data_IF_636663914052
#
_entry.id   IF_636663914052
#
_cell.length_a   1.000
_cell.length_b   1.000
_cell.length_c   1.000
_cell.angle_alpha   90.00
_cell.angle_beta   90.00
_cell.angle_gamma   90.00
#
_symmetry.space_group_name_H-M   'P 1'
#
loop_
_entity.id
_entity.type
_entity.pdbx_description
1 polymer ?
#
# COMPACT_ATOMS: atom_id res chain seq x y z
N UNK A 1 -4.96 -15.07 -0.05
CA UNK A 1 -3.89 -14.16 -0.32
C UNK A 1 -2.60 -14.63 1.16
N UNK A 2 -2.00 -14.90 0.74
CA UNK A 2 -0.41 -14.97 1.89
C UNK A 2 0.34 -13.98 2.16
N UNK A 3 -0.05 -13.07 3.36
CA UNK A 3 0.30 -12.27 3.78
C UNK A 3 1.45 -11.98 5.00
N UNK A 4 2.93 -11.62 4.85
CA UNK A 4 3.70 -11.63 5.55
C UNK A 4 4.06 -10.52 5.88
N UNK A 5 4.66 -10.42 7.38
CA UNK A 5 4.98 -8.88 8.19
C UNK A 5 6.72 -9.16 8.52
N UNK A 6 7.41 -8.69 8.14
CA UNK A 6 8.93 -8.75 8.68
C UNK A 6 9.42 -7.67 8.98
N UNK A 7 9.01 -7.57 10.56
CA UNK A 7 10.19 -6.56 11.20
C UNK A 7 11.14 -7.16 11.80
N UNK A 8 12.23 -6.84 11.31
CA UNK A 8 13.74 -7.12 11.45
C UNK A 8 14.70 -6.36 11.31
N UNK A 9 16.29 -6.62 11.90
CA UNK A 9 17.64 -5.91 11.60
C UNK A 9 17.72 -5.83 10.22
N UNK A 10 18.23 -4.57 10.15
CA UNK A 10 18.40 -4.17 8.79
C UNK A 10 19.49 -5.39 8.26
N UNK A 11 20.38 -5.80 8.73
CA UNK A 11 21.09 -6.52 8.40
C UNK A 11 20.61 -7.80 7.69
N UNK A 12 19.31 -8.45 8.52
CA UNK A 12 18.70 -9.62 8.16
C UNK A 12 17.54 -10.09 7.39
N UNK A 13 17.26 -8.56 7.19
CA UNK A 13 16.81 -8.39 5.66
C UNK A 13 16.89 -8.39 4.13
N UNK A 14 17.73 -8.56 3.65
CA UNK A 14 18.36 -8.78 2.64
C UNK A 14 17.77 -10.35 1.58
N UNK A 15 18.16 -10.52 2.81
CA UNK A 15 18.36 -12.72 3.13
C UNK A 15 17.25 -13.02 3.08
N UNK A 16 16.11 -12.92 4.19
CA UNK A 16 14.68 -13.18 4.44
C UNK A 16 13.86 -12.58 3.30
N UNK A 17 14.11 -11.16 2.68
CA UNK A 17 12.84 -10.77 1.60
C UNK A 17 13.73 -10.77 0.11
N UNK A 18 14.65 -11.45 -0.36
CA UNK A 18 15.11 -11.45 -1.61
C UNK A 18 14.04 -12.38 -2.76
N UNK A 19 13.68 -13.78 -1.75
CA UNK A 19 12.82 -14.23 -2.69
C UNK A 19 11.41 -13.56 -3.50
N UNK A 20 11.18 -12.58 -2.69
CA UNK A 20 10.08 -11.77 -3.10
C UNK A 20 10.31 -10.93 -4.01
N UNK A 21 11.89 -10.46 -4.22
CA UNK A 21 12.36 -9.76 -5.50
C UNK A 21 13.40 -9.96 -6.17
N UNK A 22 12.91 -11.33 -6.96
CA UNK A 22 13.21 -12.03 -7.85
C UNK A 22 14.88 -12.79 -7.52
N UNK A 23 14.93 -12.41 -6.13
CA UNK A 23 16.28 -13.38 -5.78
C UNK A 23 17.24 -11.68 -5.34
N UNK A 24 17.02 -10.53 -5.65
CA UNK A 24 18.07 -9.72 -5.88
C UNK A 24 18.01 -9.01 -4.36
N UNK A 25 19.03 -9.53 -3.70
CA UNK A 25 19.49 -8.46 -2.61
C UNK A 25 20.06 -7.12 -2.51
N UNK A 26 20.22 -6.76 -3.73
CA UNK A 26 20.61 -5.32 -3.81
C UNK A 26 19.77 -4.76 -3.97
N UNK A 27 18.69 -5.23 -5.00
CA UNK A 27 17.40 -4.43 -4.77
C UNK A 27 17.14 -3.84 -3.49
N UNK A 28 16.79 -5.15 -2.55
CA UNK A 28 16.42 -5.03 -1.09
C UNK A 28 17.12 -3.89 -0.72
N UNK A 29 18.49 -4.25 -0.58
CA UNK A 29 19.45 -3.18 -0.12
C UNK A 29 19.26 -1.64 -0.38
N UNK A 30 18.72 -1.44 -1.88
CA UNK A 30 18.52 -0.06 -2.09
C UNK A 30 17.03 -0.17 -1.42
N UNK A 31 16.15 -0.59 -1.64
CA UNK A 31 14.94 -0.46 -1.14
C UNK A 31 15.03 0.35 0.38
N UNK A 32 16.22 -0.34 1.60
CA UNK A 32 15.76 -0.13 3.06
C UNK A 32 16.70 1.19 2.66
N UNK A 33 17.69 1.41 1.78
CA UNK A 33 18.33 2.59 1.63
C UNK A 33 17.70 3.99 1.51
N UNK A 34 16.61 3.82 0.55
CA UNK A 34 15.64 4.96 0.04
C UNK A 34 14.28 4.97 0.93
N UNK A 35 13.94 3.92 1.45
CA UNK A 35 12.71 3.66 2.23
C UNK A 35 12.51 3.55 4.07
N UNK A 36 11.61 3.92 4.49
CA UNK A 36 11.66 3.63 6.03
C UNK A 36 10.77 2.48 6.15
N UNK A 37 10.20 1.87 5.55
CA UNK A 37 9.28 0.48 4.97
C UNK A 37 9.29 0.77 3.92
N UNK A 38 9.05 -0.41 3.67
CA UNK A 38 8.32 -0.66 1.94
C UNK A 38 7.61 -1.93 1.90
N UNK A 39 6.66 -2.08 1.19
CA UNK A 39 6.04 -3.37 0.80
C UNK A 39 6.22 -3.89 -0.98
N UNK A 40 5.48 -4.97 -0.99
CA UNK A 40 5.56 -5.71 -2.40
C UNK A 40 4.43 -6.68 -2.49
N UNK A 41 4.02 -6.66 -2.95
CA UNK A 41 2.44 -7.99 -3.82
C UNK A 41 3.09 -8.15 -5.38
N UNK A 42 2.57 -9.80 -5.31
CA UNK A 42 2.33 -10.30 -6.66
C UNK A 42 0.93 -10.32 -6.91
N UNK A 43 0.79 -10.18 -8.34
CA UNK A 43 -0.57 -10.57 -9.24
C UNK A 43 -0.38 -11.13 -10.36
N UNK A 44 -1.48 -12.19 -10.16
CA UNK A 44 -2.24 -13.00 -11.01
C UNK A 44 -3.67 -13.17 -11.25
N UNK A 45 -3.76 -12.82 -12.81
CA UNK A 45 -5.09 -12.23 -13.23
C UNK A 45 -5.60 -11.38 -12.58
N UNK A 46 -5.36 -10.00 -12.32
CA UNK A 46 -5.74 -9.13 -11.95
C UNK A 46 -6.00 -8.94 -10.26
N UNK A 47 -5.51 -10.32 -9.68
CA UNK A 47 -6.09 -10.30 -8.18
C UNK A 47 -4.60 -10.59 -7.55
N UNK A 48 -4.49 -10.17 -5.95
CA UNK A 48 -3.39 -9.64 -5.81
C UNK A 48 -3.53 -11.81 -5.08
N UNK A 49 -1.87 -12.17 -5.10
CA UNK A 49 -1.67 -13.42 -4.74
C UNK A 49 -1.03 -13.53 -3.40
N UNK A 50 -0.20 -12.47 -3.42
CA UNK A 50 0.57 -12.63 -1.70
C UNK A 50 1.11 -11.32 -1.29
N UNK A 51 1.56 -10.93 -0.80
CA UNK A 51 1.74 -9.91 -0.33
C UNK A 51 2.86 -9.63 0.99
N UNK A 52 3.60 -8.79 1.29
CA UNK A 52 4.94 -8.35 2.38
C UNK A 52 4.99 -7.06 2.21
N UNK A 53 5.09 -6.88 3.96
CA UNK A 53 5.73 -5.45 4.12
C UNK A 53 6.93 -5.58 5.06
N UNK A 54 7.65 -5.19 5.26
CA UNK A 54 8.92 -4.74 5.30
C UNK A 54 8.73 -3.88 6.68
N UNK A 55 9.55 -3.90 7.85
CA UNK A 55 9.85 -2.78 8.65
C UNK A 55 10.89 -3.13 9.13
N UNK A 56 11.67 -2.39 9.46
CA UNK A 56 13.11 -1.86 9.85
C UNK A 56 13.26 -1.91 11.48
N UNK A 57 13.47 -2.39 12.44
CA UNK A 57 13.49 -2.75 13.53
C UNK A 57 13.96 -1.04 14.57
N UNK A 58 14.90 -0.09 13.89
CA UNK A 58 15.68 0.85 14.18
C UNK A 58 14.83 1.64 14.12
N UNK A 59 13.27 1.78 13.90
CA UNK A 59 12.68 3.09 13.39
C UNK A 59 11.68 3.67 14.78
N UNK A 60 11.71 5.24 15.09
CA UNK A 60 10.53 5.71 16.28
C UNK A 60 9.42 4.94 15.95
N UNK A 61 8.39 4.92 17.36
CA UNK A 61 7.65 4.13 17.85
C UNK A 61 6.28 5.07 16.82
N UNK A 62 6.31 6.12 16.52
CA UNK A 62 5.40 7.25 15.60
C UNK A 62 5.30 6.57 13.81
N UNK A 63 6.23 6.65 13.59
CA UNK A 63 6.94 6.53 12.54
C UNK A 63 6.65 4.99 11.81
N UNK A 64 6.74 3.93 12.61
CA UNK A 64 6.25 3.03 12.77
C UNK A 64 4.75 2.40 12.71
N UNK A 65 4.10 3.13 13.36
CA UNK A 65 2.57 3.52 12.80
C UNK A 65 2.06 3.83 11.65
N UNK A 66 2.58 4.89 11.21
CA UNK A 66 2.27 5.37 9.94
C UNK A 66 2.55 4.69 9.06
N UNK A 67 4.08 4.09 9.08
CA UNK A 67 4.33 2.87 7.83
C UNK A 67 3.42 1.70 8.22
N UNK A 68 3.20 1.15 9.22
CA UNK A 68 2.02 -0.13 9.11
C UNK A 68 0.83 0.42 8.17
N UNK A 69 0.23 1.09 8.58
CA UNK A 69 -1.23 2.17 8.22
C UNK A 69 -0.79 1.96 6.53
N UNK A 70 -0.32 2.47 6.03
CA UNK A 70 0.37 2.36 4.48
C UNK A 70 1.01 1.76 4.03
N UNK A 71 1.73 0.50 4.83
CA UNK A 71 1.83 -0.80 3.75
C UNK A 71 0.95 -1.39 3.47
N UNK A 72 0.17 -1.39 4.91
CA UNK A 72 -0.63 -2.71 5.21
C UNK A 72 -1.59 -2.32 3.90
N UNK A 73 -2.16 -0.52 3.93
CA UNK A 73 -2.97 -0.39 2.54
C UNK A 73 -2.68 -0.69 1.45
N UNK A 74 -1.30 -0.35 1.00
CA UNK A 74 -0.69 -0.32 0.06
C UNK A 74 -0.95 -1.88 -1.26
N UNK A 75 -0.54 -3.07 0.09
CA UNK A 75 -1.10 -4.17 -0.51
C UNK A 75 -2.21 -4.68 -0.47
N UNK A 76 -3.61 -4.18 -0.10
CA UNK A 76 -4.45 -4.49 0.00
C UNK A 76 -4.92 -4.01 -1.41
N UNK A 77 -4.30 -2.77 -2.04
CA UNK A 77 -4.87 -2.34 -3.66
C UNK A 77 -4.50 -0.97 -3.90
N UNK A 78 -4.04 -0.50 -2.67
CA UNK A 78 -4.36 1.41 -2.95
C UNK A 78 -2.56 1.54 -2.98
N UNK A 79 -1.67 0.57 -4.08
CA UNK A 79 -0.22 0.74 -4.10
C UNK A 79 0.64 2.17 -4.86
N UNK A 80 -0.30 3.26 -5.17
CA UNK A 80 0.20 4.51 -5.89
C UNK A 80 0.57 5.41 -4.51
N UNK A 81 1.45 6.16 -4.71
CA UNK A 81 1.74 7.52 -3.27
C UNK A 81 1.05 8.34 -4.80
N UNK A 82 1.27 9.47 -4.51
CA UNK A 82 0.80 10.96 -5.19
C UNK A 82 0.93 12.37 -4.21
N UNK A 83 2.25 12.84 -4.75
CA UNK A 83 1.97 14.42 -3.63
C UNK A 83 0.80 15.30 -4.19
N UNK A 84 0.44 14.91 -4.92
CA UNK A 84 -1.32 15.76 -5.52
C UNK A 84 -2.70 15.62 -4.45
N UNK A 85 -2.09 13.76 -4.06
CA UNK A 85 -3.87 13.83 -3.44
C UNK A 85 -3.39 14.39 -1.85
N UNK A 86 -4.20 15.02 -1.77
CA UNK A 86 -4.28 15.59 -0.26
C UNK A 86 -5.77 15.87 -0.02
N UNK A 87 -5.96 15.70 1.26
CA UNK A 87 -5.35 14.99 2.43
C UNK A 87 -5.47 13.32 2.14
N UNK A 88 -3.83 12.88 2.26
CA UNK A 88 -4.26 11.40 2.07
C UNK A 88 -2.79 11.12 2.62
N UNK A 89 -2.59 9.49 3.68
CA UNK A 89 -1.41 8.57 4.04
C UNK A 89 -0.47 8.76 2.73
N UNK A 90 -1.15 8.69 1.64
CA UNK A 90 -0.22 8.31 0.17
C UNK A 90 0.16 9.33 -0.62
N UNK A 91 0.34 10.45 0.28
CA UNK A 91 1.04 11.59 -0.06
C UNK A 91 2.54 11.24 0.47
N UNK A 92 3.56 11.86 -0.01
CA UNK A 92 5.01 11.85 -0.24
C UNK A 92 5.50 13.11 0.63
N UNK A 93 4.36 13.76 0.92
CA UNK A 93 4.67 15.00 1.61
C UNK A 93 3.79 14.77 2.98
N UNK A 94 3.31 13.81 3.11
CA UNK A 94 2.02 13.48 4.36
C UNK A 94 2.47 13.53 5.78
N UNK A 95 1.51 14.29 6.55
CA UNK A 95 1.62 14.21 8.21
C UNK A 95 1.15 13.66 8.39
N UNK A 96 0.09 13.19 8.24
CA UNK A 96 -0.53 11.86 8.88
C UNK A 96 -0.51 10.20 9.15
N UNK A 97 -0.17 10.00 10.47
CA UNK A 97 -0.31 9.03 11.02
C UNK A 97 -1.34 7.76 10.67
N UNK A 98 -2.26 7.76 10.06
CA UNK A 98 -3.54 7.24 10.44
C UNK A 98 -4.53 7.74 8.95
N UNK A 99 -4.89 6.49 8.18
CA UNK A 99 -6.07 6.65 7.28
C UNK A 99 -7.00 7.85 7.45
N UNK A 100 -6.90 8.88 6.44
CA UNK A 100 -8.03 10.03 6.53
C UNK A 100 -9.13 9.76 6.01
N UNK A 101 -10.08 10.92 5.99
CA UNK A 101 -10.88 10.16 5.35
C UNK A 101 -11.28 9.82 3.67
N UNK A 102 -10.11 10.96 3.17
CA UNK A 102 -9.78 10.22 1.47
C UNK A 102 -9.49 8.82 1.67
N UNK A 103 -8.87 8.53 2.37
CA UNK A 103 -7.77 7.55 2.75
C UNK A 103 -9.32 6.18 2.79
N UNK A 104 -10.08 6.46 3.41
CA UNK A 104 -11.33 5.94 3.81
C UNK A 104 -12.38 5.31 2.83
N UNK A 105 -12.43 6.50 2.18
CA UNK A 105 -13.47 6.66 0.64
C UNK A 105 -12.71 5.91 -0.32
N UNK A 106 -11.45 5.80 -0.44
CA UNK A 106 -10.64 5.41 -1.38
C UNK A 106 -10.82 3.11 -1.27
N UNK A 107 -10.42 3.60 0.16
CA UNK A 107 -10.75 1.92 0.39
C UNK A 107 -12.11 1.21 0.04
N UNK A 108 -13.16 2.07 0.99
CA UNK A 108 -14.25 1.82 0.39
C UNK A 108 -14.73 1.61 -1.01
N UNK A 109 -14.24 2.08 -1.68
CA UNK A 109 -14.66 2.18 -3.48
C UNK A 109 -13.72 0.88 -3.71
N UNK A 110 -12.70 0.67 -3.57
CA UNK A 110 -11.69 -0.18 -3.81
C UNK A 110 -12.48 -1.49 -3.66
N UNK A 111 -13.22 -1.78 -2.45
CA UNK A 111 -13.77 -2.91 -1.62
C UNK A 111 -15.20 -2.68 -2.01
N UNK A 112 -15.78 -1.71 -2.88
CA UNK A 112 -17.08 -1.96 -3.25
C UNK A 112 -17.40 -3.25 -4.31
N UNK A 113 -18.72 -3.93 -4.03
CA UNK A 113 -18.85 -5.02 -5.29
C UNK A 113 -18.97 -4.82 -6.71
N UNK A 114 -19.16 -3.41 -6.47
CA UNK A 114 -19.55 -3.08 -8.25
C UNK A 114 -17.99 -2.60 -8.83
N UNK A 115 -17.14 -2.66 -7.93
CA UNK A 115 -15.57 -2.60 -8.60
C UNK A 115 -15.08 -4.47 -8.73
N UNK A 116 -14.90 -4.76 -10.06
CA UNK A 116 -14.46 -6.13 -10.10
C UNK A 116 -12.91 -5.86 -10.67
N UNK A 117 -11.93 -7.44 -10.42
CA UNK A 117 -10.63 -7.31 -10.53
C UNK A 117 -10.93 -7.60 -12.15
N UNK A 118 -9.48 -6.80 -12.73
CA UNK A 118 -9.77 -6.38 -13.86
C UNK A 118 -10.51 -6.09 -15.08
N UNK A 119 -11.18 -4.88 -14.41
CA UNK A 119 -11.99 -4.42 -14.74
C UNK A 119 -11.10 -3.17 -15.84
N UNK A 120 -11.70 -3.00 -16.78
CA UNK A 120 -11.16 -1.29 -17.66
C UNK A 120 -10.79 0.19 -17.72
N UNK A 121 -9.86 0.54 -16.88
CA UNK A 121 -9.69 1.84 -16.18
C UNK A 121 -11.02 2.55 -16.28
N UNK A 122 -11.20 2.83 -17.54
CA UNK A 122 -12.57 3.70 -18.24
C UNK A 122 -13.61 3.51 -17.13
N UNK A 123 -13.68 2.32 -16.66
CA UNK A 123 -15.25 1.61 -16.31
C UNK A 123 -14.86 1.44 -14.73
N UNK A 124 -14.00 1.53 -14.60
CA UNK A 124 -13.44 1.84 -13.09
C UNK A 124 -13.62 2.98 -12.69
N UNK A 125 -13.08 3.84 -13.64
CA UNK A 125 -13.26 5.36 -13.11
C UNK A 125 -14.59 5.33 -12.93
N UNK A 126 -15.71 5.38 -13.76
CA UNK A 126 -17.18 5.42 -14.02
C UNK A 126 -17.48 4.86 -13.19
N UNK A 127 -17.73 3.98 -12.41
CA UNK A 127 -18.39 3.22 -11.09
C UNK A 127 -17.62 3.74 -10.41
N UNK A 128 -16.37 3.95 -10.31
CA UNK A 128 -15.95 4.41 -8.65
C UNK A 128 -16.70 6.61 -8.54
N UNK A 129 -16.72 7.03 -9.42
CA UNK A 129 -17.40 8.38 -9.67
C UNK A 129 -19.09 8.04 -8.63
N UNK A 130 -19.58 6.85 -9.28
CA UNK A 130 -21.00 6.26 -8.60
C UNK A 130 -20.71 5.93 -7.55
N UNK A 131 -19.80 5.05 -7.36
CA UNK A 131 -19.57 4.89 -5.83
C UNK A 131 -19.31 6.09 -4.56
N UNK A 132 -18.23 7.02 -5.17
CA UNK A 132 -17.93 8.06 -4.29
C UNK A 132 -19.18 8.94 -4.34
N UNK A 133 -19.93 9.20 -5.27
CA UNK A 133 -21.54 9.64 -4.80
C UNK A 133 -22.15 9.18 -3.64
N UNK A 134 -22.51 7.82 -3.81
CA UNK A 134 -23.30 7.30 -2.80
C UNK A 134 -23.06 7.44 -1.53
N UNK A 135 -21.46 6.85 -0.95
CA UNK A 135 -20.74 7.36 0.24
C UNK A 135 -20.25 7.97 0.52
N UNK A 136 -20.34 9.47 -0.23
CA UNK A 136 -20.05 10.56 -0.16
C UNK A 136 -21.06 11.74 -0.81
N UNK A 137 -22.51 11.67 -0.32
CA UNK A 137 -23.63 12.76 -0.70
C UNK A 137 -23.49 14.05 0.07
N UNK A 138 -23.42 14.90 -0.77
CA UNK A 138 -23.72 16.29 -0.66
C UNK A 138 -22.05 16.96 -0.59
N UNK A 139 -21.16 16.46 -1.31
CA UNK A 139 -19.96 17.08 -0.69
C UNK A 139 -18.90 17.14 -2.14
#
# INVERSE_FOLDING_TARGET
MNFILFYLPVEQIPKAVAKYFDGDEAQVNYMIKVSTCFAKFGTKNNEIKWAIAVFPDHRPKDHMRACVVEELTQVLGLPNDSAQVAPSIFNDKSRYFELTEHDRWMLQMLYDPRIKLGMPREEAISTGRLILNDIRPGK
#
